data_IF_553128205368
#
_entry.id   IF_553128205368
#
_cell.length_a   1.000
_cell.length_b   1.000
_cell.length_c   1.000
_cell.angle_alpha   90.00
_cell.angle_beta   90.00
_cell.angle_gamma   90.00
#
_symmetry.space_group_name_H-M   'P 1'
#
loop_
_entity.id
_entity.type
_entity.pdbx_description
1 polymer ?
#
# COMPACT_ATOMS: atom_id res chain seq x y z
N UNK A 1 -19.55 21.27 -13.82
CA UNK A 1 -19.01 20.75 -12.70
C UNK A 1 -18.96 18.86 -13.40
N UNK A 2 -18.00 18.71 -14.28
CA UNK A 2 -18.14 17.13 -14.94
C UNK A 2 -18.22 15.82 -14.09
N UNK A 3 -19.34 15.56 -14.21
CA UNK A 3 -19.41 14.49 -12.51
C UNK A 3 -18.58 13.45 -13.58
N UNK A 4 -17.10 12.77 -13.11
CA UNK A 4 -16.61 11.81 -13.52
C UNK A 4 -17.11 10.53 -12.81
N UNK A 5 -17.65 9.96 -13.44
CA UNK A 5 -17.95 8.87 -12.89
C UNK A 5 -16.87 7.46 -12.49
N UNK A 6 -17.12 6.37 -11.74
CA UNK A 6 -16.25 5.68 -11.33
C UNK A 6 -15.68 5.02 -12.56
N UNK A 7 -16.62 4.67 -13.59
CA UNK A 7 -16.02 3.73 -14.75
C UNK A 7 -15.47 4.63 -15.77
N UNK A 8 -15.69 5.82 -15.80
CA UNK A 8 -14.67 6.83 -16.44
C UNK A 8 -12.97 6.88 -15.74
N UNK A 9 -13.03 7.30 -14.05
CA UNK A 9 -11.62 6.87 -13.68
C UNK A 9 -11.11 5.35 -13.84
N UNK A 10 -12.18 4.18 -13.90
CA UNK A 10 -11.19 3.26 -14.66
C UNK A 10 -10.82 3.15 -15.51
N UNK A 11 -11.21 3.93 -16.23
CA UNK A 11 -11.03 4.11 -17.96
C UNK A 11 -9.36 4.23 -18.42
N UNK A 12 -9.34 5.79 -17.23
CA UNK A 12 -8.39 6.55 -17.29
C UNK A 12 -7.27 5.45 -16.23
N UNK A 13 -7.10 4.85 -15.30
CA UNK A 13 -6.22 3.72 -14.80
C UNK A 13 -5.78 3.41 -15.80
N UNK A 14 -6.47 2.62 -16.86
CA UNK A 14 -6.38 1.49 -17.35
C UNK A 14 -5.64 2.06 -19.08
N UNK A 15 -5.32 2.98 -19.07
CA UNK A 15 -4.97 3.92 -20.00
C UNK A 15 -3.59 4.53 -19.43
N UNK A 16 -3.69 5.06 -18.23
CA UNK A 16 -2.61 5.16 -17.37
C UNK A 16 -1.15 3.71 -17.32
N UNK A 17 -2.44 2.71 -16.93
CA UNK A 17 -1.13 1.26 -17.28
C UNK A 17 -0.69 1.22 -18.66
N UNK A 18 -1.09 0.85 -19.77
CA UNK A 18 -0.68 1.25 -20.80
C UNK A 18 0.35 1.90 -21.18
N UNK A 19 0.35 2.87 -20.24
CA UNK A 19 1.67 4.38 -21.08
C UNK A 19 2.76 4.24 -20.26
N UNK A 20 2.55 3.38 -18.95
CA UNK A 20 3.58 3.43 -18.08
C UNK A 20 4.20 2.14 -18.40
N UNK A 21 3.72 0.54 -19.07
CA UNK A 21 3.90 -0.05 -19.52
C UNK A 21 5.08 0.14 -20.61
N UNK A 22 4.59 1.15 -22.07
CA UNK A 22 5.23 1.39 -22.49
C UNK A 22 6.88 2.14 -22.25
N UNK A 23 6.22 3.26 -20.98
CA UNK A 23 7.06 3.79 -20.41
C UNK A 23 8.90 2.69 -19.74
N UNK A 24 8.09 1.55 -19.34
CA UNK A 24 9.00 1.00 -18.91
C UNK A 24 9.48 -0.03 -20.20
N UNK A 25 9.22 -0.14 -21.22
CA UNK A 25 10.00 -0.83 -22.45
C UNK A 25 10.92 0.52 -23.05
N UNK A 26 10.42 1.51 -22.88
CA UNK A 26 11.55 2.19 -23.30
C UNK A 26 12.92 2.86 -22.82
N UNK A 27 12.79 3.45 -21.43
CA UNK A 27 13.20 3.14 -20.11
C UNK A 27 13.72 2.14 -19.41
N UNK A 28 13.55 0.98 -19.71
CA UNK A 28 13.81 -0.25 -18.66
C UNK A 28 13.62 -0.41 -17.40
N UNK A 29 13.14 -0.99 -16.92
CA UNK A 29 13.46 -1.40 -15.19
C UNK A 29 13.72 -0.67 -14.12
N UNK A 30 13.87 0.61 -14.44
CA UNK A 30 13.85 1.60 -13.47
C UNK A 30 13.18 1.68 -11.68
N UNK A 31 13.62 2.63 -11.29
CA UNK A 31 13.05 1.97 -9.72
C UNK A 31 12.26 2.98 -9.40
N UNK A 32 12.08 3.93 -10.52
CA UNK A 32 11.16 5.14 -10.54
C UNK A 32 9.96 4.56 -11.53
N UNK A 33 10.06 3.79 -12.35
CA UNK A 33 8.93 3.09 -13.48
C UNK A 33 8.21 1.46 -12.36
N UNK A 34 9.17 1.12 -11.57
CA UNK A 34 8.56 0.50 -10.31
C UNK A 34 7.45 0.86 -9.37
N UNK A 35 7.88 1.75 -9.38
CA UNK A 35 7.55 2.63 -8.16
C UNK A 35 6.28 3.01 -8.64
N UNK A 36 6.00 3.77 -10.03
CA UNK A 36 4.79 4.31 -11.00
C UNK A 36 3.68 2.92 -10.96
N UNK A 37 4.26 2.47 -11.23
CA UNK A 37 3.75 0.87 -11.62
C UNK A 37 3.06 0.28 -10.04
N UNK A 38 3.47 0.32 -8.73
CA UNK A 38 3.25 0.16 -7.57
C UNK A 38 1.76 1.08 -7.20
N UNK A 39 2.02 2.53 -7.19
CA UNK A 39 1.55 3.30 -7.30
C UNK A 39 0.40 2.95 -7.85
N UNK A 40 0.21 2.68 -9.19
CA UNK A 40 -1.00 2.53 -9.81
C UNK A 40 -1.91 1.40 -9.24
N UNK A 41 -0.92 -0.07 -8.94
CA UNK A 41 -1.77 -1.18 -8.83
C UNK A 41 -2.60 -0.95 -6.92
N UNK A 42 -1.42 0.15 -6.42
CA UNK A 42 -2.50 0.79 -5.07
C UNK A 42 -3.92 1.34 -5.57
N UNK A 43 -3.80 2.57 -6.82
CA UNK A 43 -5.02 2.99 -7.00
C UNK A 43 -5.92 2.28 -7.04
N UNK A 44 -5.62 1.55 -7.99
CA UNK A 44 -6.77 0.24 -8.73
C UNK A 44 -7.37 -0.44 -7.10
N UNK A 45 -7.27 -0.88 -6.19
CA UNK A 45 -7.32 -1.22 -5.04
C UNK A 45 -8.20 -0.30 -4.04
N UNK A 46 -7.87 1.01 -3.96
CA UNK A 46 -8.43 2.05 -3.24
C UNK A 46 -9.44 2.50 -4.09
N UNK A 47 -9.83 2.16 -5.32
CA UNK A 47 -10.89 2.33 -6.03
C UNK A 47 -12.03 1.02 -5.91
N UNK A 48 -11.31 -0.12 -5.87
CA UNK A 48 -12.43 -1.26 -5.19
C UNK A 48 -12.96 -0.95 -4.23
N UNK A 49 -11.67 -0.32 -3.12
CA UNK A 49 -12.72 -0.24 -1.85
C UNK A 49 -13.36 1.15 -2.14
N UNK A 50 -13.56 1.85 -2.44
CA UNK A 50 -14.37 2.99 -2.71
C UNK A 50 -15.61 2.86 -3.46
N UNK A 51 -15.91 1.80 -4.28
CA UNK A 51 -16.51 1.04 -4.81
C UNK A 51 -17.84 0.45 -4.06
N UNK A 52 -16.73 -0.36 -3.50
CA UNK A 52 -17.30 -1.65 -2.29
C UNK A 52 -17.47 -0.36 -1.04
N UNK A 53 -17.43 0.10 -0.99
CA UNK A 53 -17.68 1.06 0.81
C UNK A 53 -18.81 1.52 0.44
N UNK A 54 -19.45 1.02 -0.19
CA UNK A 54 -21.51 1.34 -0.50
C UNK A 54 -21.68 0.06 0.72
N UNK A 55 -20.86 -0.82 1.02
CA UNK A 55 -21.20 -2.62 1.33
C UNK A 55 -20.62 -2.38 2.69
N UNK A 56 -19.16 -1.49 2.92
CA UNK A 56 -18.37 -1.69 3.93
C UNK A 56 -18.60 0.10 5.06
N UNK A 57 -19.25 0.75 4.62
CA UNK A 57 -19.22 2.38 5.21
C UNK A 57 -20.38 1.55 6.65
N UNK A 58 -21.09 0.73 6.69
CA UNK A 58 -21.87 0.40 7.75
C UNK A 58 -20.99 -0.30 9.16
N UNK A 59 -19.81 -0.94 8.82
CA UNK A 59 -19.03 -1.65 9.68
C UNK A 59 -17.82 -0.51 10.39
N UNK A 60 -17.58 0.21 10.04
CA UNK A 60 -16.40 1.32 10.85
C UNK A 60 -17.15 1.95 11.24
N UNK A 61 -18.61 2.08 12.16
CA UNK A 61 -19.37 2.87 13.05
C UNK A 61 -19.47 1.98 13.69
N UNK A 62 -18.65 0.71 14.03
CA UNK A 62 -19.07 0.10 15.48
C UNK A 62 -19.02 0.67 16.32
N UNK A 63 -19.81 1.18 17.36
CA UNK A 63 -20.71 2.47 18.26
C UNK A 63 -20.53 0.38 18.66
N UNK A 64 -19.51 0.43 19.93
CA UNK A 64 -19.86 -0.28 20.81
C UNK A 64 -18.89 -2.54 21.16
N UNK A 65 -17.91 -2.20 20.36
CA UNK A 65 -17.59 -3.36 20.59
C UNK A 65 -15.40 -2.95 20.64
N UNK A 66 -15.69 -2.76 21.74
CA UNK A 66 -14.22 -2.45 22.45
C UNK A 66 -13.17 -2.37 21.59
N UNK A 67 -12.23 -1.83 20.93
CA UNK A 67 -10.97 -2.54 20.20
C UNK A 67 -10.25 -3.63 20.94
N UNK A 68 -10.01 -4.51 19.92
CA UNK A 68 -9.32 -5.54 21.14
C UNK A 68 -7.93 -5.06 21.18
N UNK A 69 -7.45 -4.13 22.15
CA UNK A 69 -6.29 -3.61 22.33
C UNK A 69 -5.16 -5.14 22.77
N UNK A 70 -4.33 -5.23 21.66
CA UNK A 70 -3.51 -6.26 22.47
C UNK A 70 -2.26 -5.89 23.40
N UNK A 71 -2.65 -5.82 24.58
CA UNK A 71 -1.62 -4.85 25.30
C UNK A 71 0.00 -5.72 24.99
N UNK A 72 0.93 -4.95 24.98
CA UNK A 72 2.18 -4.94 24.59
C UNK A 72 2.95 -4.90 25.51
N UNK A 73 3.87 -5.98 26.58
CA UNK A 73 4.78 -5.71 27.42
C UNK A 73 5.67 -4.92 27.70
N UNK A 74 5.64 -3.85 28.20
CA UNK A 74 6.76 -3.02 28.23
C UNK A 74 8.08 -3.68 29.13
N UNK A 75 7.87 -5.04 28.95
CA UNK A 75 9.15 -5.52 29.97
C UNK A 75 10.20 -5.23 28.82
N UNK A 76 11.39 -5.66 29.24
CA UNK A 76 13.11 -6.04 28.26
C UNK A 76 12.64 -6.77 27.45
N UNK A 77 13.11 -6.81 26.22
CA UNK A 77 12.97 -8.09 25.38
C UNK A 77 13.96 -9.28 25.71
N UNK A 78 13.81 -10.13 25.31
CA UNK A 78 14.96 -10.47 25.62
C UNK A 78 16.21 -10.49 24.41
N UNK A 79 17.35 -10.20 24.24
CA UNK A 79 18.42 -9.60 23.52
C UNK A 79 18.67 -10.83 22.38
N UNK A 80 17.92 -12.11 22.70
CA UNK A 80 18.55 -13.35 21.80
C UNK A 80 17.03 -13.22 20.62
N UNK A 81 15.92 -12.51 20.17
CA UNK A 81 15.41 -12.52 19.26
C UNK A 81 15.55 -11.70 18.40
N UNK A 82 16.91 -10.82 18.13
CA UNK A 82 17.51 -10.23 17.32
C UNK A 82 18.94 -10.51 16.95
N UNK A 83 19.80 -11.82 17.28
CA UNK A 83 21.03 -11.52 17.24
C UNK A 83 21.88 -11.63 16.31
N UNK A 84 20.55 -12.70 15.07
CA UNK A 84 21.16 -13.10 13.58
C UNK A 84 20.07 -11.73 13.06
N UNK A 85 19.27 -10.85 13.69
CA UNK A 85 18.87 -9.84 12.38
C UNK A 85 19.40 -9.02 11.62
N UNK A 86 20.58 -8.83 11.90
CA UNK A 86 21.62 -7.65 11.42
C UNK A 86 22.13 -8.75 10.35
N UNK A 87 22.39 -9.81 9.58
CA UNK A 87 23.22 -10.22 8.81
C UNK A 87 22.82 -9.95 7.49
N UNK A 88 22.16 -9.33 7.40
CA UNK A 88 21.58 -8.86 5.91
C UNK A 88 22.24 -7.28 5.65
N UNK A 89 23.38 -6.76 6.70
CA UNK A 89 23.93 -5.72 6.32
C UNK A 89 23.67 -4.22 6.40
N UNK A 90 22.50 -3.88 6.73
CA UNK A 90 21.48 -2.90 7.11
C UNK A 90 21.68 -2.31 8.33
N UNK A 91 22.40 -2.85 9.32
CA UNK A 91 23.12 -1.99 10.57
C UNK A 91 23.62 -0.95 9.73
N UNK A 92 23.49 0.57 10.29
CA UNK A 92 24.80 1.42 9.96
C UNK A 92 26.24 1.62 10.93
N UNK A 93 27.28 1.04 10.94
CA UNK A 93 28.38 1.09 11.47
C UNK A 93 28.61 2.55 11.31
N UNK A 94 28.60 3.20 12.37
CA UNK A 94 29.53 4.55 12.96
C UNK A 94 30.54 3.63 13.33
N UNK A 95 32.30 3.74 12.85
CA UNK A 95 33.28 3.76 13.59
C UNK A 95 33.37 4.31 15.01
#
# INVERSE_FOLDING_TARGET
MTNVGPADLRDALFRLRGSLESLRLAEGDSPYVRRLMNDLDRFQLDMEDVTGAGVRSSALHGSGRGREVVRISDGPYRPLAWQDSDDEGIGGHRR
#
